data_IF_716588085501
#
_entry.id   IF_716588085501
#
_cell.length_a   1.000
_cell.length_b   1.000
_cell.length_c   1.000
_cell.angle_alpha   90.00
_cell.angle_beta   90.00
_cell.angle_gamma   90.00
#
_symmetry.space_group_name_H-M   'P 1'
#
loop_
_entity.id
_entity.type
_entity.pdbx_description
1 polymer ?
#
# COMPACT_ATOMS: atom_id res chain seq x y z
N UNK A 1 -4.73 2.95 -14.72
CA UNK A 1 -4.65 3.66 -13.50
C UNK A 1 -3.72 5.23 -13.30
N UNK A 2 -4.31 6.08 -12.87
CA UNK A 2 -3.41 7.65 -13.01
C UNK A 2 -2.72 7.75 -12.14
N UNK A 3 -2.30 7.24 -10.95
CA UNK A 3 -0.95 7.19 -10.10
C UNK A 3 0.27 6.72 -10.66
N UNK A 4 1.51 6.48 -10.37
CA UNK A 4 2.34 5.71 -10.78
C UNK A 4 2.45 4.53 -9.70
N UNK A 5 2.49 4.99 -8.21
CA UNK A 5 2.16 4.14 -7.00
C UNK A 5 1.00 3.03 -7.22
N UNK A 6 -0.41 3.35 -7.88
CA UNK A 6 -0.97 2.21 -8.15
C UNK A 6 -0.86 1.25 -8.82
N UNK A 7 0.19 1.81 -9.96
CA UNK A 7 0.63 0.87 -10.93
C UNK A 7 1.44 -0.33 -10.11
N UNK A 8 2.46 0.55 -9.90
CA UNK A 8 3.66 -0.59 -8.80
C UNK A 8 2.82 -1.13 -7.96
N UNK A 9 1.88 -0.76 -6.84
CA UNK A 9 0.96 -1.94 -6.29
C UNK A 9 0.35 -3.31 -6.84
N UNK A 10 -0.37 -2.41 -8.07
CA UNK A 10 -0.60 -3.81 -9.01
C UNK A 10 -0.12 -4.68 -9.68
N UNK A 11 1.41 -4.05 -10.17
CA UNK A 11 2.49 -5.00 -10.69
C UNK A 11 2.48 -6.22 -9.47
N UNK A 12 3.18 -4.98 -8.61
CA UNK A 12 3.70 -6.12 -7.49
C UNK A 12 2.34 -7.38 -6.49
N UNK A 13 1.07 -7.12 -7.16
CA UNK A 13 0.00 -8.31 -6.94
C UNK A 13 -0.03 -9.09 -7.59
N UNK A 14 0.29 -8.77 -9.21
CA UNK A 14 0.44 -9.55 -10.63
C UNK A 14 1.33 -10.39 -10.11
N UNK A 15 2.37 -9.85 -9.95
CA UNK A 15 3.84 -11.33 -9.57
C UNK A 15 3.48 -12.12 -8.35
N UNK A 16 2.99 -11.32 -7.41
CA UNK A 16 2.63 -12.43 -6.24
C UNK A 16 1.58 -13.53 -6.54
N UNK A 17 0.47 -13.19 -7.17
CA UNK A 17 -0.13 -14.18 -8.17
C UNK A 17 0.56 -14.86 -8.60
N UNK A 18 1.07 -14.33 -9.91
CA UNK A 18 1.97 -15.32 -10.37
C UNK A 18 2.95 -16.05 -9.79
N UNK A 19 3.62 -15.98 -8.74
CA UNK A 19 4.78 -16.67 -8.20
C UNK A 19 3.84 -18.11 -7.00
N UNK A 20 2.71 -17.73 -6.89
CA UNK A 20 1.67 -18.21 -6.14
C UNK A 20 1.33 -19.87 -7.47
N UNK A 21 1.21 -19.38 -8.65
CA UNK A 21 1.11 -20.36 -9.70
C UNK A 21 -0.36 -19.52 -10.55
N UNK A 22 -1.24 -18.61 -9.93
CA UNK A 22 -2.20 -17.94 -10.14
C UNK A 22 -2.30 -16.89 -10.64
N UNK A 23 -3.14 -17.66 -12.13
CA UNK A 23 -3.25 -16.02 -13.15
C UNK A 23 -4.65 -14.91 -12.48
N UNK A 24 -3.37 -13.50 -12.20
CA UNK A 24 -4.39 -12.55 -12.67
C UNK A 24 -5.52 -12.12 -12.80
N UNK A 25 -6.92 -12.56 -12.75
CA UNK A 25 -8.14 -11.84 -13.15
C UNK A 25 -8.50 -10.78 -13.27
N UNK A 26 -8.78 -10.03 -14.39
CA UNK A 26 -8.69 -8.48 -14.23
C UNK A 26 -10.14 -8.40 -14.23
N UNK A 27 -11.08 -9.25 -13.60
CA UNK A 27 -12.37 -8.66 -13.72
C UNK A 27 -12.81 -8.13 -11.91
N UNK A 28 -11.22 -8.57 -11.07
CA UNK A 28 -11.40 -9.04 -9.78
C UNK A 28 -10.23 -7.16 -9.60
N UNK A 29 -9.82 -6.33 -10.62
CA UNK A 29 -9.33 -5.42 -10.02
C UNK A 29 -10.19 -4.09 -10.96
N UNK A 30 -10.46 -3.59 -9.78
CA UNK A 30 -11.48 -2.06 -9.88
C UNK A 30 -10.27 -0.85 -9.20
N UNK A 31 -10.24 0.01 -9.73
CA UNK A 31 -9.55 1.35 -9.97
C UNK A 31 -10.48 1.91 -8.89
N UNK A 32 -9.52 2.15 -8.04
CA UNK A 32 -9.92 3.53 -6.72
C UNK A 32 -9.87 4.70 -6.73
N UNK A 33 -9.83 5.73 -6.15
CA UNK A 33 -9.55 7.04 -5.57
C UNK A 33 -8.45 6.60 -4.40
N UNK A 34 -7.92 6.19 -3.80
CA UNK A 34 -7.63 6.25 -2.28
C UNK A 34 -8.30 7.06 -1.18
N UNK A 35 -9.80 6.92 -1.31
CA UNK A 35 -10.76 7.85 -0.70
C UNK A 35 -12.00 6.62 -0.35
N UNK A 36 -12.16 6.22 1.57
CA UNK A 36 -13.10 5.55 1.83
C UNK A 36 -14.45 5.18 1.43
N UNK A 37 -14.83 6.76 0.40
CA UNK A 37 -16.13 6.22 -0.50
C UNK A 37 -16.14 5.71 -1.47
N UNK A 38 -14.62 5.70 -2.47
CA UNK A 38 -14.25 4.90 -3.28
C UNK A 38 -13.63 3.36 -3.23
N UNK A 39 -13.00 3.48 -2.05
CA UNK A 39 -13.09 1.87 -1.45
C UNK A 39 -14.53 1.19 -1.32
N UNK A 40 -15.39 1.73 -0.88
CA UNK A 40 -16.64 1.49 -0.26
C UNK A 40 -17.16 0.80 -1.95
N UNK A 41 -17.29 2.09 -2.71
CA UNK A 41 -17.53 1.71 -3.58
C UNK A 41 -17.23 0.30 -4.75
N UNK A 42 -15.95 0.12 -4.69
CA UNK A 42 -15.04 -0.58 -5.17
C UNK A 42 -15.20 -1.85 -4.54
N UNK A 43 -15.19 -2.16 -3.36
CA UNK A 43 -15.70 -3.21 -2.50
C UNK A 43 -16.86 -4.23 -3.52
N UNK A 44 -18.18 -2.65 -2.82
CA UNK A 44 -19.24 -3.25 -3.17
C UNK A 44 -19.18 -3.85 -5.02
N UNK A 45 -18.86 -3.77 -5.63
CA UNK A 45 -18.46 -4.19 -6.83
C UNK A 45 -18.05 -6.07 -7.04
N UNK A 46 -17.00 -5.85 -6.67
CA UNK A 46 -16.35 -7.43 -6.15
C UNK A 46 -17.56 -7.71 -5.41
N UNK A 47 -17.93 -7.94 -4.25
CA UNK A 47 -18.62 -8.22 -3.47
C UNK A 47 -19.89 -9.21 -4.12
N UNK A 48 -20.56 -8.06 -4.69
CA UNK A 48 -21.54 -8.01 -5.59
C UNK A 48 -21.13 -9.16 -7.12
N UNK A 49 -20.25 -9.70 -6.89
CA UNK A 49 -19.51 -10.93 -7.76
C UNK A 49 -21.05 -12.14 -7.78
N UNK A 50 -20.87 -13.25 -8.70
CA UNK A 50 -21.07 -14.65 -8.41
C UNK A 50 -20.86 -15.38 -7.55
N UNK A 51 -19.50 -15.26 -8.28
CA UNK A 51 -17.89 -15.86 -7.86
C UNK A 51 -16.91 -14.50 -7.04
N UNK A 52 -17.77 -14.04 -5.99
CA UNK A 52 -16.85 -13.23 -5.15
C UNK A 52 -15.62 -13.50 -4.71
N UNK A 53 -14.67 -12.32 -4.70
CA UNK A 53 -13.26 -12.56 -4.08
C UNK A 53 -13.71 -13.10 -2.49
N UNK A 54 -12.87 -14.05 -1.60
CA UNK A 54 -12.41 -14.45 -0.35
C UNK A 54 -11.42 -13.55 0.36
N UNK A 55 -11.03 -12.82 -0.45
CA UNK A 55 -9.78 -11.37 0.01
C UNK A 55 -10.42 -10.14 -0.91
N UNK A 56 -9.85 -9.34 -0.50
CA UNK A 56 -9.68 -8.35 -0.45
C UNK A 56 -8.18 -7.36 -0.31
N UNK A 57 -7.01 -7.06 -1.19
CA UNK A 57 -6.02 -6.16 -1.33
C UNK A 57 -6.52 -4.97 -1.56
N UNK A 58 -7.04 -3.39 -0.95
CA UNK A 58 -6.95 -2.17 -1.00
C UNK A 58 -5.57 -1.50 -0.82
N UNK A 59 -5.37 -0.43 -2.05
CA UNK A 59 -4.19 0.28 -1.99
C UNK A 59 -3.89 1.12 -1.23
N UNK A 60 -4.63 1.13 -0.17
CA UNK A 60 -4.40 2.14 0.93
C UNK A 60 -5.21 1.62 2.18
N UNK A 61 -5.06 2.09 3.23
CA UNK A 61 -6.15 1.91 4.71
C UNK A 61 -7.30 2.59 4.62
N UNK A 62 -7.62 3.77 3.76
CA UNK A 62 -8.52 4.92 3.60
C UNK A 62 -9.36 3.99 3.15
N UNK A 63 -9.18 3.72 1.81
CA UNK A 63 -10.22 2.17 0.76
C UNK A 63 -10.11 1.10 1.55
N UNK A 64 -9.35 0.74 2.43
CA UNK A 64 -9.99 -0.64 2.92
C UNK A 64 -10.82 -0.12 4.44
N UNK A 65 -10.95 0.90 4.97
CA UNK A 65 -12.19 1.46 5.60
C UNK A 65 -13.27 1.58 5.02
N UNK A 66 -13.48 2.07 3.40
CA UNK A 66 -14.43 1.72 3.13
C UNK A 66 -15.19 -0.11 2.55
N UNK A 67 -13.86 -0.47 2.44
CA UNK A 67 -13.89 -1.99 1.92
C UNK A 67 -14.89 -2.69 3.15
N UNK A 68 -14.20 -2.12 4.07
CA UNK A 68 -14.92 -3.22 5.96
C UNK A 68 -16.52 -2.78 6.24
N UNK A 69 -17.04 -1.35 5.05
CA UNK A 69 -18.01 -0.87 5.21
C UNK A 69 -19.06 -1.44 4.53
N UNK A 70 -17.85 -1.83 3.09
CA UNK A 70 -18.98 -2.76 2.07
C UNK A 70 -19.35 -4.20 2.70
N UNK A 71 -17.94 -4.93 3.51
CA UNK A 71 -18.25 -5.96 3.93
C UNK A 71 -19.92 -6.11 4.88
N UNK A 72 -19.81 -5.60 5.97
CA UNK A 72 -20.85 -5.00 6.98
C UNK A 72 -22.24 -4.79 5.83
N UNK A 73 -22.43 -4.32 5.14
CA UNK A 73 -23.69 -3.80 4.10
C UNK A 73 -23.89 -5.41 3.41
N UNK A 74 -23.18 -6.40 2.86
CA UNK A 74 -23.67 -7.27 2.43
C UNK A 74 -23.85 -8.54 3.59
N UNK A 75 -23.57 -8.28 4.97
CA UNK A 75 -23.75 -9.07 5.64
C UNK A 75 -22.53 -9.96 5.58
N UNK A 76 -21.14 -9.82 5.22
CA UNK A 76 -20.14 -10.68 5.40
C UNK A 76 -19.40 -10.20 7.19
N UNK A 77 -18.65 -11.21 7.08
CA UNK A 77 -17.62 -11.08 8.43
C UNK A 77 -16.20 -10.67 8.09
N UNK A 78 -15.33 -9.96 8.53
CA UNK A 78 -14.01 -9.82 8.45
C UNK A 78 -13.80 -10.55 9.76
N UNK A 79 -12.68 -10.99 9.58
CA UNK A 79 -11.75 -12.05 8.85
C UNK A 79 -12.59 -12.96 8.36
N UNK A 80 -13.66 -14.07 9.05
CA UNK A 80 -14.25 -15.02 8.47
C UNK A 80 -14.87 -15.37 7.14
N UNK A 81 -15.82 -14.39 6.60
CA UNK A 81 -16.10 -14.34 5.42
C UNK A 81 -15.50 -13.61 4.56
N UNK A 82 -14.55 -13.08 4.65
CA UNK A 82 -13.69 -11.86 4.02
C UNK A 82 -12.42 -11.60 4.80
N UNK A 83 -11.39 -12.07 4.08
CA UNK A 83 -9.69 -11.51 3.91
C UNK A 83 -9.43 -9.78 3.94
N UNK A 84 -9.25 -8.88 4.31
CA UNK A 84 -9.16 -7.75 4.01
C UNK A 84 -7.23 -6.99 4.36
N UNK A 85 -6.69 -6.62 3.60
CA UNK A 85 -5.65 -5.93 3.93
C UNK A 85 -5.25 -4.58 3.50
N UNK A 86 -5.10 -3.97 4.01
CA UNK A 86 -5.04 -2.41 3.79
C UNK A 86 -3.37 -2.24 3.07
N UNK A 87 -3.11 -0.57 3.23
CA UNK A 87 -1.55 -0.05 2.78
C UNK A 87 -1.18 1.11 3.28
N UNK A 88 0.01 1.42 3.81
CA UNK A 88 0.01 2.49 4.54
C UNK A 88 0.41 2.01 6.33
N UNK A 89 -0.38 1.48 6.62
CA UNK A 89 -0.46 1.18 8.75
C UNK A 89 -0.19 2.38 8.74
N UNK A 90 -1.48 3.58 8.45
CA UNK A 90 -1.73 4.78 9.59
C UNK A 90 -2.26 4.11 10.43
N UNK A 91 -2.52 5.19 12.02
CA UNK A 91 -2.64 5.00 13.17
C UNK A 91 -4.19 3.96 13.05
N UNK A 92 -5.18 4.41 12.56
CA UNK A 92 -6.50 4.53 12.58
C UNK A 92 -6.47 2.79 12.55
N UNK A 93 -5.73 2.20 11.41
CA UNK A 93 -5.81 0.62 10.77
C UNK A 93 -5.16 -0.01 12.10
N UNK A 94 -4.94 0.37 13.53
CA UNK A 94 -4.68 -0.75 14.76
C UNK A 94 -6.04 -0.16 15.43
N UNK A 95 -6.95 0.13 15.45
CA UNK A 95 -8.26 1.00 16.46
C UNK A 95 -9.52 0.56 15.03
N UNK A 96 -9.49 0.11 14.35
CA UNK A 96 -10.57 -0.19 13.81
C UNK A 96 -11.12 -2.10 13.68
N UNK A 97 -12.39 -2.08 13.53
CA UNK A 97 -12.97 -3.37 14.08
C UNK A 97 -13.59 -4.38 12.53
N UNK A 98 -12.88 -5.27 12.54
CA UNK A 98 -11.49 -5.82 12.86
C UNK A 98 -10.43 -5.04 12.60
N UNK A 99 -9.18 -5.02 13.59
CA UNK A 99 -8.07 -4.39 13.55
C UNK A 99 -7.31 -4.68 12.40
N UNK A 100 -7.16 -3.70 11.57
CA UNK A 100 -6.63 -4.15 10.12
C UNK A 100 -5.30 -4.47 9.63
N UNK A 101 -4.90 -5.71 8.70
CA UNK A 101 -4.04 -6.31 8.58
C UNK A 101 -3.22 -4.94 7.35
N UNK A 102 -1.96 -4.31 7.21
CA UNK A 102 -1.54 -3.40 6.49
C UNK A 102 -0.40 -3.60 6.21
N UNK A 103 0.00 -3.45 5.22
CA UNK A 103 1.80 -2.87 4.76
C UNK A 103 1.98 -1.79 5.46
N UNK A 104 2.62 -2.07 6.03
CA UNK A 104 3.62 -0.44 6.86
C UNK A 104 4.42 0.16 6.07
N UNK A 105 4.43 1.46 5.58
CA UNK A 105 5.36 2.12 4.92
C UNK A 105 6.34 2.94 5.82
N UNK A 106 8.07 3.11 5.84
CA UNK A 106 8.35 3.43 6.70
C UNK A 106 8.64 4.83 6.41
N UNK A 107 7.54 5.82 6.59
CA UNK A 107 7.35 7.52 6.33
C UNK A 107 8.26 7.97 7.23
N UNK A 108 8.64 7.87 8.25
CA UNK A 108 9.55 8.23 9.06
C UNK A 108 10.65 8.69 8.91
N UNK A 109 11.20 6.80 8.04
CA UNK A 109 12.66 6.85 7.46
C UNK A 109 12.92 7.52 6.06
N UNK A 110 11.49 7.84 4.83
CA UNK A 110 11.37 8.49 4.09
C UNK A 110 11.39 9.55 4.51
N UNK A 111 11.14 10.19 5.02
CA UNK A 111 11.21 11.46 5.80
C UNK A 111 12.96 12.50 5.50
N UNK A 112 13.29 11.42 6.62
CA UNK A 112 14.92 11.34 7.03
C UNK A 112 15.88 11.75 6.02
N UNK A 113 15.29 10.81 5.09
CA UNK A 113 15.94 10.52 3.75
C UNK A 113 16.10 11.53 2.60
N UNK A 114 14.53 11.74 2.53
CA UNK A 114 14.64 13.15 1.86
C UNK A 114 15.09 14.50 2.21
N UNK A 115 15.04 14.41 2.95
CA UNK A 115 15.73 15.93 4.01
C UNK A 115 17.23 15.76 3.49
N UNK A 116 17.86 14.77 4.26
CA UNK A 116 19.02 14.27 3.79
C UNK A 116 19.68 14.40 2.33
N UNK A 117 18.65 14.01 1.64
CA UNK A 117 18.95 14.08 -0.12
C UNK A 117 19.16 15.53 -0.37
N UNK A 118 18.23 16.26 0.23
CA UNK A 118 17.85 17.63 -0.18
C UNK A 118 18.95 18.33 0.21
N UNK A 119 19.65 17.68 1.77
CA UNK A 119 20.44 19.12 2.10
C UNK A 119 21.84 18.79 1.51
N UNK A 120 22.31 17.40 0.86
CA UNK A 120 23.21 16.93 -0.11
C UNK A 120 22.96 17.97 -0.91
N UNK A 121 22.35 17.67 -1.54
CA UNK A 121 22.20 18.69 -3.29
C UNK A 121 22.45 19.65 -3.10
N UNK A 122 22.22 20.68 -1.67
CA UNK A 122 22.50 21.77 -1.85
C UNK A 122 23.60 22.67 -0.84
N UNK A 123 24.17 21.31 -0.48
CA UNK A 123 26.25 21.35 0.25
C UNK A 123 26.88 21.44 -0.99
N UNK A 124 26.47 19.74 -1.98
CA UNK A 124 27.59 20.16 -3.27
C UNK A 124 27.78 21.08 -4.35
N UNK A 125 29.22 21.47 -4.23
CA UNK A 125 30.06 22.60 -4.82
C UNK A 125 29.18 23.29 -6.14
N UNK A 126 28.52 24.29 -6.38
CA UNK A 126 27.60 24.64 -7.26
C UNK A 126 29.23 24.89 -8.38
N UNK A 127 29.10 25.18 -9.37
CA UNK A 127 29.97 25.54 -10.11
C UNK A 127 30.31 27.05 -9.93
N UNK A 128 31.19 27.62 -9.67
CA UNK A 128 31.33 29.14 -9.49
C UNK A 128 30.21 30.29 -9.64
N UNK A 129 29.70 30.66 -9.10
CA UNK A 129 28.35 31.06 -9.00
C UNK A 129 28.12 31.90 -7.69
N UNK A 130 28.26 33.10 -7.55
CA UNK A 130 28.47 33.68 -6.28
C UNK A 130 27.22 33.62 -5.28
N UNK A 131 27.07 32.75 -4.11
CA UNK A 131 26.40 32.97 -2.95
C UNK A 131 26.50 31.86 -1.97
N UNK A 132 26.67 33.14 -0.75
CA UNK A 132 26.94 32.73 0.84
C UNK A 132 26.10 31.67 1.49
N UNK A 133 25.98 30.34 1.76
CA UNK A 133 24.93 30.15 3.01
C UNK A 133 25.92 29.69 4.25
N UNK A 134 25.37 30.14 5.66
CA UNK A 134 25.88 29.69 6.69
C UNK A 134 25.44 28.61 7.42
N UNK A 135 26.09 27.40 8.05
CA UNK A 135 25.77 26.77 8.98
C UNK A 135 26.24 25.46 8.64
N UNK A 136 27.22 24.81 9.16
CA UNK A 136 28.26 23.01 8.89
C UNK A 136 27.12 22.60 9.56
N UNK A 137 26.37 21.58 8.92
CA UNK A 137 25.38 20.34 9.41
C UNK A 137 26.19 19.56 9.22
N UNK A 138 27.47 18.97 9.92
CA UNK A 138 28.32 17.95 10.16
C UNK A 138 27.17 16.22 10.31
N UNK A 139 26.10 16.21 10.59
CA UNK A 139 25.76 15.00 11.26
C UNK A 139 25.09 14.14 9.73
N UNK A 140 25.43 14.26 8.10
CA UNK A 140 24.61 13.65 7.62
C UNK A 140 25.54 13.27 5.83
N UNK A 141 26.70 12.70 6.88
CA UNK A 141 27.53 12.00 6.11
C UNK A 141 27.71 11.18 5.15
N UNK A 142 26.42 10.27 4.91
CA UNK A 142 26.02 9.09 4.77
C UNK A 142 25.75 8.90 3.15
N UNK A 143 25.89 10.03 2.31
CA UNK A 143 24.99 9.71 0.50
C UNK A 143 26.47 10.48 0.29
N UNK A 144 26.44 9.45 -1.12
CA UNK A 144 27.72 9.73 -1.73
C UNK A 144 27.34 10.87 -2.56
N UNK A 145 28.56 11.55 -3.16
CA UNK A 145 28.06 12.94 -4.21
C UNK A 145 27.64 12.75 -5.35
N UNK A 146 26.73 13.08 -5.29
CA UNK A 146 25.75 13.34 -6.67
C UNK A 146 26.09 13.66 -7.99
N UNK A 147 26.50 12.63 -8.69
CA UNK A 147 26.71 13.46 -9.81
C UNK A 147 25.29 14.09 -10.75
N UNK A 148 25.11 15.33 -11.14
CA UNK A 148 24.00 16.05 -11.18
C UNK A 148 23.21 15.42 -12.62
N UNK A 149 23.04 13.78 -13.26
CA UNK A 149 22.41 13.64 -14.68
C UNK A 149 21.70 12.71 -14.28
N UNK A 150 21.73 12.24 -13.33
CA UNK A 150 20.60 10.98 -13.04
C UNK A 150 19.80 11.00 -12.25
N UNK A 151 18.42 10.88 -11.97
CA UNK A 151 17.63 10.85 -10.49
C UNK A 151 17.79 10.02 -9.77
N UNK A 152 18.03 10.09 -8.45
CA UNK A 152 18.16 9.39 -7.56
C UNK A 152 17.06 8.64 -6.84
N UNK A 153 17.56 7.24 -6.71
CA UNK A 153 16.42 6.62 -6.25
C UNK A 153 16.81 5.69 -5.19
N UNK A 154 15.76 5.76 -3.88
CA UNK A 154 16.14 5.25 -2.80
C UNK A 154 15.22 4.10 -2.39
N UNK A 155 14.95 3.14 -2.38
CA UNK A 155 14.42 1.96 -2.64
C UNK A 155 14.30 1.68 -0.93
N UNK A 156 13.26 1.91 0.18
CA UNK A 156 12.91 1.18 1.39
C UNK A 156 12.02 0.57 0.99
N UNK A 157 12.39 -0.85 2.54
CA UNK A 157 12.13 -2.38 2.58
C UNK A 157 10.08 -1.76 3.30
N UNK A 158 9.67 -2.09 3.02
CA UNK A 158 7.93 -1.97 3.80
C UNK A 158 7.73 -3.46 4.37
N UNK A 159 7.07 -3.51 5.32
CA UNK A 159 6.60 -4.74 6.49
C UNK A 159 4.96 -4.72 6.24
N UNK A 160 4.84 -6.17 6.52
CA UNK A 160 3.48 -6.51 6.24
C UNK A 160 2.83 -6.30 8.18
N UNK A 161 1.44 -5.74 8.76
CA UNK A 161 1.88 -5.44 10.19
C UNK A 161 0.40 -6.46 10.36
N UNK A 162 0.54 -7.82 10.80
CA UNK A 162 -0.50 -8.64 10.57
C UNK A 162 -1.77 -8.12 11.59
N UNK A 163 -2.81 -8.26 11.77
CA UNK A 163 -3.81 -8.00 12.93
C UNK A 163 -5.00 -9.12 12.59
N UNK A 164 -6.16 -8.77 12.97
CA UNK A 164 -7.28 -8.95 13.11
C UNK A 164 -8.22 -9.71 11.77
N UNK A 165 -8.10 -8.91 10.56
CA UNK A 165 -8.71 -8.68 9.32
C UNK A 165 -8.77 -9.79 8.35
N UNK A 166 -7.63 -10.89 8.59
CA UNK A 166 -7.18 -11.55 7.62
C UNK A 166 -6.82 -13.25 8.57
N UNK A 167 -7.64 -14.27 7.86
CA UNK A 167 -7.78 -15.20 7.90
C UNK A 167 -7.77 -16.36 7.26
N UNK A 168 -6.84 -17.48 7.28
CA UNK A 168 -6.54 -18.71 6.24
C UNK A 168 -8.36 -18.86 5.70
N UNK A 169 -8.54 -18.96 4.18
CA UNK A 169 -9.85 -19.29 3.44
C UNK A 169 -10.34 -20.60 4.69
N UNK A 170 -11.86 -20.48 4.75
CA UNK A 170 -12.21 -21.73 5.24
C UNK A 170 -12.95 -22.13 3.96
N UNK A 171 -12.61 -23.81 3.72
CA UNK A 171 -12.72 -24.34 2.37
C UNK A 171 -14.65 -24.00 2.23
N UNK A 172 -14.76 -23.75 1.33
CA UNK A 172 -16.10 -23.89 0.53
C UNK A 172 -16.66 -24.96 0.72
N UNK A 173 -17.62 -24.94 1.75
CA UNK A 173 -18.65 -26.08 1.76
C UNK A 173 -19.46 -26.51 0.46
N UNK A 174 -18.81 -26.97 0.03
CA UNK A 174 -19.57 -27.60 -1.59
C UNK A 174 -20.42 -28.61 -0.95
N UNK A 175 -21.74 -27.87 -1.08
CA UNK A 175 -22.97 -28.64 -0.54
C UNK A 175 -22.79 -30.18 -1.55
N UNK A 176 -23.12 -31.12 -0.70
CA UNK A 176 -22.74 -32.63 -1.34
C UNK A 176 -24.04 -32.34 -2.39
N UNK A 177 -23.46 -33.36 -3.33
CA UNK A 177 -24.73 -33.40 -4.32
C UNK A 177 -25.82 -34.66 -3.79
N UNK A 178 -27.10 -34.08 -3.55
CA UNK A 178 -28.46 -34.58 -3.91
C UNK A 178 -28.21 -35.90 -4.68
#
# INVERSE_FOLDING_TARGET
MKYLVSHERYQGYCEALSEAGITPDPTLVIEGDFMPSGGRACAGKLLALEDRPTAIFAASDQMAYGALEAAEEYGLRVPEDLSLIGFDDIPLSAHTRPALTSVRQPFYEMGQRAIALLLSLLESPRPPGNGRYPGSLQTYAFLPPVKQSEPIRLQLAADLVVRASCSTPQALSVPAPE
#
